data_IF_790113987752
#
_entry.id   IF_790113987752
#
_cell.length_a   1.000
_cell.length_b   1.000
_cell.length_c   1.000
_cell.angle_alpha   90.00
_cell.angle_beta   90.00
_cell.angle_gamma   90.00
#
_symmetry.space_group_name_H-M   'P 1'
#
loop_
_entity.id
_entity.type
_entity.pdbx_description
1 polymer ?
#
# COMPACT_ATOMS: atom_id res chain seq x y z
N UNK A 1 -13.50 29.46 -62.97
CA UNK A 1 -12.91 30.41 -62.17
C UNK A 1 -11.81 29.83 -61.40
N UNK A 2 -10.87 30.31 -61.04
CA UNK A 2 -9.50 29.68 -61.32
C UNK A 2 -9.42 29.41 -59.72
N UNK A 3 -8.29 28.38 -59.23
CA UNK A 3 -7.24 28.71 -58.64
C UNK A 3 -6.90 30.08 -58.11
N UNK A 4 -6.51 30.19 -56.66
CA UNK A 4 -5.62 30.72 -56.00
C UNK A 4 -5.64 31.20 -54.11
N UNK A 5 -5.20 30.66 -53.18
CA UNK A 5 -4.60 31.32 -52.20
C UNK A 5 -5.56 31.42 -51.21
N UNK A 6 -4.99 31.32 -49.71
CA UNK A 6 -3.99 31.27 -49.29
C UNK A 6 -4.16 30.79 -47.45
N UNK A 7 -4.06 29.53 -46.92
CA UNK A 7 -2.79 29.74 -45.95
C UNK A 7 -3.14 30.28 -44.65
N UNK A 8 -3.62 29.46 -43.71
CA UNK A 8 -4.03 29.52 -42.24
C UNK A 8 -2.89 28.11 -41.68
N UNK A 9 -1.77 28.38 -41.79
CA UNK A 9 -0.72 28.81 -40.74
C UNK A 9 -0.96 28.11 -39.25
N UNK A 10 -0.42 27.37 -38.54
CA UNK A 10 0.13 27.42 -37.53
C UNK A 10 -1.35 26.49 -36.66
N UNK A 11 -1.25 25.05 -36.35
CA UNK A 11 -0.87 24.71 -35.09
C UNK A 11 -0.42 22.91 -35.64
N UNK A 12 0.87 22.75 -36.31
CA UNK A 12 1.32 21.16 -36.00
C UNK A 12 2.07 21.53 -34.51
N UNK A 13 1.31 21.38 -34.11
CA UNK A 13 2.36 21.12 -32.47
C UNK A 13 2.53 19.66 -32.21
N UNK A 14 3.73 19.05 -33.27
CA UNK A 14 4.65 19.41 -32.74
C UNK A 14 4.49 19.05 -30.86
N UNK A 15 3.73 18.45 -30.42
CA UNK A 15 3.57 17.47 -29.20
C UNK A 15 4.71 16.39 -30.39
N UNK A 16 5.72 16.40 -30.13
CA UNK A 16 6.62 15.96 -29.42
C UNK A 16 6.23 14.92 -28.93
N UNK A 17 6.27 13.62 -29.18
CA UNK A 17 6.61 12.16 -29.09
C UNK A 17 8.32 12.67 -28.72
N UNK A 18 7.67 11.84 -27.71
CA UNK A 18 9.19 11.30 -27.13
C UNK A 18 10.22 12.19 -25.56
N UNK A 19 9.08 13.07 -24.87
CA UNK A 19 9.78 12.73 -23.45
C UNK A 19 9.76 10.60 -23.63
N UNK A 20 9.87 9.93 -23.99
CA UNK A 20 11.36 9.62 -23.35
C UNK A 20 11.25 10.05 -21.79
N UNK A 21 10.25 10.02 -21.13
CA UNK A 21 10.04 9.22 -19.84
C UNK A 21 10.93 8.03 -19.93
N UNK A 22 12.19 7.89 -19.88
CA UNK A 22 12.97 6.90 -18.98
C UNK A 22 12.38 6.71 -17.67
N UNK A 23 10.74 5.86 -17.88
CA UNK A 23 9.89 5.18 -16.65
C UNK A 23 11.31 4.17 -16.03
N UNK A 24 12.05 5.24 -15.04
CA UNK A 24 12.42 3.78 -14.22
C UNK A 24 11.98 2.44 -14.28
N UNK A 25 12.46 1.53 -14.94
CA UNK A 25 12.21 0.13 -14.63
C UNK A 25 11.84 0.01 -13.18
N UNK A 26 10.52 0.55 -12.86
CA UNK A 26 9.72 0.26 -11.56
C UNK A 26 9.83 -1.44 -11.45
N UNK A 27 10.23 -2.07 -10.62
CA UNK A 27 10.32 -3.38 -10.50
C UNK A 27 8.71 -3.87 -9.57
N UNK A 28 8.02 -2.61 -10.12
CA UNK A 28 6.28 -3.17 -9.04
C UNK A 28 5.08 -3.18 -10.19
N UNK A 29 4.89 -3.76 -9.72
CA UNK A 29 2.96 -4.13 -10.26
C UNK A 29 1.87 -3.28 -10.11
N UNK A 30 1.63 -3.09 -11.38
CA UNK A 30 0.21 -2.29 -10.94
C UNK A 30 -0.95 -3.34 -11.14
N UNK A 31 -1.32 -3.35 -9.83
CA UNK A 31 -2.62 -4.57 -9.95
C UNK A 31 -3.64 -4.19 -9.99
N UNK A 32 -4.42 -2.85 -10.65
CA UNK A 32 -5.58 -2.62 -11.17
C UNK A 32 -5.49 -2.82 -12.54
N UNK A 33 -4.44 -2.80 -13.08
CA UNK A 33 -4.03 -2.84 -14.78
C UNK A 33 -3.86 -4.02 -14.93
N UNK A 34 -3.19 -4.84 -14.48
CA UNK A 34 -3.13 -6.23 -14.12
C UNK A 34 -3.26 -7.10 -13.43
N UNK A 35 -4.59 -7.65 -12.64
CA UNK A 35 -4.73 -8.54 -11.64
C UNK A 35 -3.92 -9.35 -11.58
N UNK A 36 -3.94 -10.59 -12.62
CA UNK A 36 -3.36 -11.77 -12.24
C UNK A 36 -1.37 -11.35 -11.72
N UNK A 37 -0.83 -10.45 -12.36
CA UNK A 37 0.05 -10.37 -12.05
C UNK A 37 0.76 -10.29 -10.74
N UNK A 38 -0.42 -9.85 -9.60
CA UNK A 38 -0.25 -9.45 -8.58
C UNK A 38 -1.04 -11.25 -7.50
N UNK A 39 -0.65 -11.07 -6.66
CA UNK A 39 -0.70 -12.46 -5.81
C UNK A 39 -0.93 -12.28 -4.31
N UNK A 40 -1.65 -12.52 -3.76
CA UNK A 40 -1.79 -11.96 -2.53
C UNK A 40 -1.50 -13.12 -1.54
N UNK A 41 -1.34 -14.50 -1.97
CA UNK A 41 -0.83 -15.85 -1.45
C UNK A 41 1.08 -15.50 -1.39
N UNK A 42 1.69 -14.84 -2.60
CA UNK A 42 2.76 -14.50 -2.37
C UNK A 42 3.26 -13.18 -1.84
N UNK A 43 2.16 -12.59 -1.20
CA UNK A 43 2.39 -11.47 -0.23
C UNK A 43 2.70 -11.81 1.28
N UNK A 44 1.16 -12.87 1.65
CA UNK A 44 1.67 -13.87 2.67
C UNK A 44 2.66 -14.26 2.97
N UNK A 45 3.16 -15.01 1.85
CA UNK A 45 4.54 -15.57 2.14
C UNK A 45 5.61 -14.94 2.16
N UNK A 46 5.71 -13.42 1.28
CA UNK A 46 7.11 -12.80 1.31
C UNK A 46 7.68 -11.89 2.58
N UNK A 47 6.13 -11.55 3.32
CA UNK A 47 6.26 -10.53 4.19
C UNK A 47 6.19 -11.01 5.80
N UNK A 48 7.13 -11.61 5.69
CA UNK A 48 7.17 -12.41 7.40
C UNK A 48 7.38 -11.25 8.45
N UNK A 49 7.43 -10.02 8.46
CA UNK A 49 7.75 -8.86 9.00
C UNK A 49 7.26 -7.48 8.21
N UNK A 50 5.93 -6.81 8.78
CA UNK A 50 5.97 -5.38 7.49
C UNK A 50 5.54 -4.50 8.74
N UNK A 51 5.44 -3.67 8.26
CA UNK A 51 5.27 -1.95 8.61
C UNK A 51 4.06 -1.55 7.95
N UNK A 52 3.11 -0.63 8.75
CA UNK A 52 2.22 -0.08 8.18
C UNK A 52 3.45 1.76 7.99
N UNK A 53 3.61 2.05 6.77
CA UNK A 53 4.59 3.02 7.14
C UNK A 53 3.76 4.62 6.84
N UNK A 54 2.42 4.35 5.82
CA UNK A 54 1.78 5.89 5.35
C UNK A 54 0.27 4.96 5.16
N UNK A 55 -0.54 6.33 5.35
CA UNK A 55 -1.92 6.17 5.09
C UNK A 55 -2.60 7.64 3.87
N UNK A 56 -3.83 7.76 3.32
CA UNK A 56 -4.63 8.34 3.45
C UNK A 56 -5.75 8.91 4.23
N UNK A 57 -5.94 8.15 4.56
CA UNK A 57 -6.71 8.30 6.03
C UNK A 57 -5.74 9.62 7.46
N UNK A 58 -6.87 10.53 7.25
CA UNK A 58 -6.13 12.08 8.05
C UNK A 58 -6.33 11.73 9.52
N UNK A 59 -6.93 10.77 9.98
CA UNK A 59 -7.43 10.65 11.89
C UNK A 59 -7.21 9.12 11.84
N UNK A 60 -6.24 8.69 11.20
CA UNK A 60 -5.87 7.42 11.48
C UNK A 60 -5.56 6.71 13.17
N UNK A 61 -6.23 6.10 13.85
CA UNK A 61 -6.50 6.04 15.09
C UNK A 61 -5.62 5.70 15.62
N UNK A 62 -4.21 4.73 14.98
CA UNK A 62 -3.34 4.10 15.86
C UNK A 62 -2.19 4.50 14.64
N UNK A 63 -0.63 4.03 15.41
CA UNK A 63 0.45 4.61 14.62
C UNK A 63 1.09 3.67 15.68
N UNK A 64 2.60 3.88 14.32
CA UNK A 64 3.61 2.27 14.55
C UNK A 64 3.11 0.69 14.50
N UNK A 65 1.98 0.71 13.57
CA UNK A 65 2.17 -0.65 13.62
C UNK A 65 2.95 -1.42 12.88
N UNK A 66 3.25 -2.81 13.65
CA UNK A 66 3.66 -3.47 12.94
C UNK A 66 3.61 -5.16 13.23
N UNK A 67 3.41 -6.00 11.90
CA UNK A 67 2.67 -6.67 11.86
C UNK A 67 3.99 -8.36 11.90
N UNK A 68 3.96 -9.26 12.58
CA UNK A 68 5.28 -10.15 12.38
C UNK A 68 4.59 -11.83 12.71
N UNK A 69 4.90 -12.18 11.66
CA UNK A 69 3.82 -13.69 10.77
C UNK A 69 4.72 -14.26 11.87
N UNK A 70 3.55 -15.57 12.58
CA UNK A 70 3.77 -16.55 13.34
C UNK A 70 3.59 -17.91 12.89
N UNK A 71 2.45 -18.25 11.71
CA UNK A 71 2.93 -19.28 10.87
C UNK A 71 1.88 -18.80 9.38
N UNK A 72 2.31 -19.93 8.57
CA UNK A 72 2.14 -19.61 7.18
C UNK A 72 1.36 -21.24 6.87
N UNK A 73 0.14 -21.15 6.51
CA UNK A 73 -0.45 -22.47 6.24
C UNK A 73 0.42 -23.20 4.80
N UNK A 74 0.19 -24.19 4.61
CA UNK A 74 0.91 -25.30 3.67
C UNK A 74 0.62 -25.03 2.57
N UNK A 75 -0.57 -23.70 1.80
CA UNK A 75 -1.15 -23.38 0.49
C UNK A 75 -0.76 -22.41 0.41
N UNK A 76 -0.41 -21.08 1.52
CA UNK A 76 0.18 -19.96 1.72
C UNK A 76 -1.39 -19.08 1.57
N UNK A 77 -2.47 -19.64 1.93
CA UNK A 77 -3.67 -19.00 1.77
C UNK A 77 -3.74 -18.13 3.24
N UNK A 78 -3.70 -18.65 3.90
CA UNK A 78 -3.71 -18.41 5.50
C UNK A 78 -2.42 -17.88 5.86
N UNK A 79 -2.49 -16.65 6.75
CA UNK A 79 -1.11 -16.22 7.97
C UNK A 79 -1.58 -16.02 8.87
N UNK A 80 -1.09 -15.99 10.06
CA UNK A 80 -1.40 -15.33 11.02
C UNK A 80 -0.25 -14.21 11.64
N UNK A 81 -0.14 -13.44 12.28
CA UNK A 81 0.06 -12.08 12.90
C UNK A 81 0.37 -11.90 13.87
N UNK A 82 1.32 -11.41 15.05
CA UNK A 82 0.86 -11.18 16.00
C UNK A 82 1.38 -9.40 15.98
N UNK A 83 0.36 -8.91 16.07
CA UNK A 83 0.31 -6.93 15.29
C UNK A 83 0.56 -6.31 16.75
N UNK A 84 1.48 -4.95 16.65
CA UNK A 84 1.62 -4.57 17.63
C UNK A 84 1.62 -2.97 17.03
N UNK A 85 0.89 -2.25 17.87
CA UNK A 85 0.14 -0.56 17.66
C UNK A 85 0.07 0.00 18.73
N UNK A 86 0.09 1.52 18.65
CA UNK A 86 -0.47 2.22 19.82
C UNK A 86 -1.37 3.26 19.30
N UNK A 87 -2.66 3.26 20.24
CA UNK A 87 -3.16 4.27 19.74
C UNK A 87 -2.77 5.94 19.72
N UNK A 88 -3.31 6.42 18.84
CA UNK A 88 -2.91 7.85 18.73
C UNK A 88 -3.49 9.00 20.08
N UNK A 89 -4.66 8.82 20.37
CA UNK A 89 -5.25 9.88 21.31
C UNK A 89 -4.59 8.78 23.05
N UNK A 90 -4.02 7.84 22.93
CA UNK A 90 -3.93 6.84 24.05
C UNK A 90 -2.41 7.42 24.64
N UNK A 91 -1.78 7.15 25.72
CA UNK A 91 -0.80 7.32 26.52
C UNK A 91 0.67 7.06 26.16
N UNK A 92 0.51 6.24 24.95
CA UNK A 92 1.49 5.48 24.64
C UNK A 92 1.80 3.96 24.44
N UNK A 93 0.46 3.36 25.54
CA UNK A 93 0.86 2.33 25.37
C UNK A 93 1.37 1.60 24.41
N UNK A 94 1.80 0.51 24.09
CA UNK A 94 1.70 -0.49 23.26
C UNK A 94 1.15 -1.49 23.21
N UNK A 95 -0.07 -1.66 22.86
CA UNK A 95 -0.91 -2.52 22.30
C UNK A 95 -0.28 -3.97 21.68
N UNK A 96 -0.59 -5.09 22.22
CA UNK A 96 -0.46 -6.43 20.72
C UNK A 96 -1.56 -6.87 20.84
N UNK A 97 -1.76 -7.58 19.23
CA UNK A 97 -3.20 -8.34 18.69
C UNK A 97 -2.70 -9.42 18.23
N UNK A 98 -3.56 -10.09 18.20
CA UNK A 98 -3.21 -10.75 17.07
C UNK A 98 -4.16 -10.99 15.98
N UNK A 99 -3.96 -11.11 14.11
CA UNK A 99 -4.50 -10.99 13.24
C UNK A 99 -4.38 -12.11 12.32
N UNK A 100 -5.28 -12.14 11.62
CA UNK A 100 -5.06 -13.24 10.87
C UNK A 100 -5.52 -12.57 9.47
N UNK A 101 -4.96 -13.22 8.14
CA UNK A 101 -4.67 -12.69 7.06
C UNK A 101 -5.32 -13.98 5.98
N UNK A 102 -5.96 -13.67 5.11
CA UNK A 102 -6.62 -14.61 4.48
C UNK A 102 -6.89 -14.33 2.94
N UNK A 103 -5.85 -15.03 2.06
CA UNK A 103 -5.72 -14.16 0.85
C UNK A 103 -7.10 -14.82 0.20
N UNK A 104 -8.23 -14.09 0.00
CA UNK A 104 -9.54 -14.88 -0.98
C UNK A 104 -9.07 -14.85 -2.40
N UNK A 105 -7.91 -13.71 -3.16
CA UNK A 105 -8.45 -14.10 -4.67
C UNK A 105 -6.75 -13.18 -4.84
N UNK A 106 -6.03 -13.67 -5.90
CA UNK A 106 -5.08 -12.93 -6.05
C UNK A 106 -5.00 -11.29 -6.24
N UNK A 107 -5.74 -10.45 -5.62
CA UNK A 107 -5.66 -8.82 -4.92
C UNK A 107 -6.19 -8.62 -3.75
N UNK A 108 -7.17 -9.75 -3.25
CA UNK A 108 -7.87 -9.90 -2.07
C UNK A 108 -7.15 -9.87 -1.07
N UNK A 109 -7.24 -9.58 0.19
CA UNK A 109 -6.42 -10.28 1.41
C UNK A 109 -7.57 -9.69 3.18
N UNK A 110 -8.28 -10.56 3.32
CA UNK A 110 -8.97 -10.64 4.10
C UNK A 110 -8.05 -10.06 5.74
N UNK A 111 -8.60 -9.45 6.48
CA UNK A 111 -7.34 -9.18 7.66
C UNK A 111 -8.78 -9.33 8.61
N UNK A 112 -8.30 -10.04 9.63
CA UNK A 112 -9.34 -9.96 10.97
C UNK A 112 -8.59 -10.04 12.60
N UNK A 113 -8.39 -9.08 12.85
CA UNK A 113 -7.17 -8.69 14.44
C UNK A 113 -8.58 -9.07 15.71
N UNK A 114 -7.64 -9.39 16.51
CA UNK A 114 -8.91 -10.10 17.93
C UNK A 114 -9.19 -8.84 18.94
N UNK A 115 -8.55 -8.02 18.85
CA UNK A 115 -8.54 -6.77 19.99
C UNK A 115 -9.38 -5.46 18.79
N UNK A 116 -8.19 -5.28 17.67
CA UNK A 116 -8.32 -4.06 16.85
C UNK A 116 -9.95 -3.79 15.98
N UNK A 117 -10.02 -5.30 15.32
CA UNK A 117 -11.67 -5.08 14.47
C UNK A 117 -12.12 -6.52 14.75
N UNK A 118 -12.97 -6.48 15.64
CA UNK A 118 -13.77 -8.27 15.40
C UNK A 118 -14.53 -8.45 13.90
N UNK A 119 -14.36 -7.10 13.11
CA UNK A 119 -15.00 -7.17 11.92
C UNK A 119 -13.97 -7.97 10.50
N UNK A 120 -14.40 -8.30 9.48
CA UNK A 120 -13.21 -8.48 8.60
C UNK A 120 -12.97 -7.36 7.97
N UNK A 121 -11.59 -7.01 7.45
CA UNK A 121 -11.44 -6.05 7.03
C UNK A 121 -10.68 -6.18 5.57
N UNK A 122 -11.36 -6.13 4.50
CA UNK A 122 -11.50 -6.32 3.34
C UNK A 122 -9.92 -5.57 2.54
N UNK A 123 -8.54 -6.03 2.25
CA UNK A 123 -7.47 -5.34 1.68
C UNK A 123 -7.24 -5.46 0.46
N UNK A 124 -7.13 -4.70 -0.80
CA UNK A 124 -7.27 -5.31 -2.22
C UNK A 124 -6.09 -4.18 -2.54
N UNK A 125 -4.99 -4.98 -3.00
CA UNK A 125 -3.64 -4.57 -3.65
C UNK A 125 -4.09 -3.71 -4.77
N UNK A 126 -3.42 -2.89 -4.79
CA UNK A 126 -3.43 -1.84 -6.10
C UNK A 126 -1.55 -2.22 -6.76
N UNK A 127 -1.14 -1.64 -5.69
CA UNK A 127 0.64 -1.79 -6.41
C UNK A 127 1.54 -2.81 -5.54
N UNK A 128 2.66 -3.73 -5.92
CA UNK A 128 3.56 -4.30 -5.57
C UNK A 128 4.92 -4.10 -5.95
N UNK A 129 5.71 -3.79 -5.17
CA UNK A 129 7.25 -3.68 -5.23
C UNK A 129 7.86 -4.91 -4.72
N UNK A 130 8.35 -5.79 -5.78
CA UNK A 130 8.89 -7.05 -5.19
C UNK A 130 8.28 -7.37 -4.04
N UNK A 131 9.41 -7.48 -3.12
CA UNK A 131 9.39 -7.67 -1.21
C UNK A 131 9.68 -6.45 -0.88
N UNK A 132 9.87 -5.08 -1.29
CA UNK A 132 9.91 -4.15 -0.80
C UNK A 132 8.83 -3.52 0.06
N UNK A 133 7.94 -3.43 -0.63
CA UNK A 133 6.49 -2.70 -0.35
C UNK A 133 5.13 -3.52 -0.86
N UNK A 134 3.79 -2.78 -0.63
CA UNK A 134 3.30 -2.94 -1.64
C UNK A 134 1.77 -1.65 -0.98
N UNK A 135 1.11 -1.13 -1.95
CA UNK A 135 -0.14 -0.15 -1.87
C UNK A 135 -1.11 -1.07 -1.95
N UNK A 136 -2.24 -0.79 -0.83
CA UNK A 136 -3.46 -1.07 -1.35
C UNK A 136 -4.76 -0.69 -0.74
N UNK A 137 -5.94 -0.42 -0.66
CA UNK A 137 -7.04 0.13 -0.42
C UNK A 137 -8.26 -0.97 0.38
N UNK A 138 -8.51 -0.18 1.04
CA UNK A 138 -10.09 -0.42 1.78
C UNK A 138 -11.05 0.56 1.81
N UNK A 139 -12.53 -0.29 2.52
CA UNK A 139 -13.56 1.20 2.13
C UNK A 139 -14.19 0.84 3.51
N UNK A 140 -13.42 1.72 4.73
CA UNK A 140 -13.92 1.74 5.53
C UNK A 140 -15.00 1.97 5.94
N UNK A 141 -16.42 2.26 4.97
CA UNK A 141 -17.71 2.44 5.29
C UNK A 141 -17.98 2.18 3.87
N UNK A 142 -18.58 0.84 3.90
CA UNK A 142 -19.43 0.27 2.81
C UNK A 142 -20.59 1.17 2.21
N UNK A 143 -20.65 1.82 2.53
CA UNK A 143 -22.36 3.04 2.62
C UNK A 143 -21.64 4.51 1.62
N UNK A 144 -20.19 4.61 1.87
CA UNK A 144 -19.88 5.90 1.70
C UNK A 144 -18.67 5.58 0.25
N UNK A 145 -18.04 4.41 -0.14
CA UNK A 145 -17.07 4.19 -1.53
C UNK A 145 -15.85 4.52 -1.05
N UNK A 146 -15.83 5.43 -0.23
CA UNK A 146 -14.67 5.84 -0.16
C UNK A 146 -13.77 4.88 0.59
N UNK A 147 -12.37 4.94 -0.78
CA UNK A 147 -11.63 4.37 -0.40
C UNK A 147 -10.43 5.28 0.15
N UNK A 148 -9.83 4.12 1.30
CA UNK A 148 -9.04 3.99 2.39
C UNK A 148 -7.76 3.45 1.84
N UNK A 149 -6.43 4.31 1.59
CA UNK A 149 -5.22 3.57 0.74
C UNK A 149 -3.92 3.69 2.20
N UNK A 150 -3.49 2.38 1.92
CA UNK A 150 -2.21 2.04 3.05
C UNK A 150 -0.83 1.49 2.31
N UNK A 151 0.06 2.00 2.92
CA UNK A 151 1.47 1.99 2.46
C UNK A 151 2.13 0.91 3.46
N UNK A 152 2.28 -0.51 3.20
CA UNK A 152 3.21 -1.54 3.88
C UNK A 152 4.57 -1.57 3.09
N UNK A 153 5.45 -1.58 4.30
CA UNK A 153 6.60 -1.60 3.72
C UNK A 153 7.45 -2.82 4.86
N UNK A 154 8.54 -3.33 3.93
CA UNK A 154 9.28 -4.57 4.68
C UNK A 154 10.80 -3.94 5.05
N UNK A 155 10.85 -4.04 6.65
CA UNK A 155 11.69 -2.77 7.76
C UNK A 155 12.82 -3.36 7.33
N UNK A 156 13.10 -3.83 6.44
CA UNK A 156 14.62 -4.69 6.52
C UNK A 156 15.15 -3.35 4.95
N UNK A 157 14.15 -3.35 3.68
CA UNK A 157 14.34 -1.52 2.83
C UNK A 157 14.67 -0.72 3.09
N UNK A 158 15.86 0.09 2.63
CA UNK A 158 15.55 0.89 2.50
C UNK A 158 14.59 2.18 1.79
N UNK A 159 15.20 3.89 2.62
CA UNK A 159 13.77 4.57 1.86
C UNK A 159 13.94 4.42 0.10
N UNK A 160 14.79 4.35 -0.73
CA UNK A 160 14.76 4.21 -1.90
C UNK A 160 14.13 2.67 -2.42
N UNK A 161 14.57 1.69 -1.74
CA UNK A 161 14.10 0.73 -2.08
C UNK A 161 12.36 0.53 -2.19
N UNK A 162 11.53 1.57 -0.85
CA UNK A 162 9.94 1.67 -1.22
C UNK A 162 9.46 2.85 -2.18
N UNK A 163 10.73 3.93 -2.39
CA UNK A 163 10.02 5.14 -2.90
C UNK A 163 8.62 5.01 -3.94
N UNK A 164 8.87 3.76 -4.98
CA UNK A 164 7.66 3.60 -5.88
C UNK A 164 6.50 3.35 -5.33
N UNK A 165 6.06 2.59 -4.31
CA UNK A 165 4.78 2.52 -3.42
C UNK A 165 4.96 3.77 -2.54
N UNK A 166 5.53 4.46 -2.11
CA UNK A 166 5.16 5.95 -1.77
C UNK A 166 4.74 6.76 -3.19
N UNK A 167 5.54 6.43 -4.39
CA UNK A 167 4.83 7.80 -5.49
C UNK A 167 3.64 6.93 -5.76
N UNK A 168 3.19 5.78 -5.71
CA UNK A 168 1.78 5.11 -6.24
C UNK A 168 0.82 5.57 -5.06
N UNK A 169 1.34 5.59 -3.98
CA UNK A 169 0.16 6.12 -3.15
C UNK A 169 -0.08 7.57 -2.93
N UNK A 170 0.71 8.04 -3.27
CA UNK A 170 0.54 9.73 -3.17
C UNK A 170 -0.14 9.93 -4.36
N UNK A 171 -0.37 8.68 -5.74
CA UNK A 171 -0.99 9.59 -6.78
C UNK A 171 -2.71 8.76 -6.12
N UNK A 172 -2.26 7.49 -5.94
CA UNK A 172 -3.73 7.48 -5.17
C UNK A 172 -4.58 8.20 -4.86
N UNK A 173 -3.64 8.22 -3.35
CA UNK A 173 -4.27 9.41 -2.53
C UNK A 173 -4.73 11.14 -3.10
N UNK A 174 -4.18 11.42 -4.26
CA UNK A 174 -3.94 12.72 -4.95
C UNK A 174 -3.44 13.77 -3.87
N UNK A 175 -2.61 12.84 -3.35
CA UNK A 175 -1.62 13.80 -1.91
C UNK A 175 -2.04 14.08 -0.61
N UNK A 176 -2.85 12.70 -0.43
CA UNK A 176 -3.01 13.06 0.69
C UNK A 176 -2.63 11.58 1.33
N UNK A 177 -1.20 12.22 1.95
CA UNK A 177 -0.44 11.09 2.62
C UNK A 177 -0.42 11.42 4.00
N UNK A 178 -0.33 10.91 5.49
CA UNK A 178 0.06 10.80 6.15
C UNK A 178 1.01 9.60 6.66
N UNK A 179 1.85 9.93 7.49
CA UNK A 179 2.87 9.12 8.45
C UNK A 179 2.23 8.17 9.63
N UNK A 180 2.04 7.44 9.05
CA UNK A 180 1.68 6.06 10.50
C UNK A 180 3.05 5.69 11.43
N UNK A 181 3.87 5.81 10.54
CA UNK A 181 5.35 5.64 11.51
C UNK A 181 6.33 6.81 11.57
N UNK A 182 6.47 6.78 12.50
CA UNK A 182 7.31 8.06 13.70
C UNK A 182 8.71 7.51 14.27
N UNK A 183 9.92 7.74 13.65
CA UNK A 183 10.91 7.01 14.57
C UNK A 183 11.13 7.43 16.06
N UNK A 184 10.80 8.41 16.51
CA UNK A 184 10.73 9.07 17.55
C UNK A 184 9.57 8.42 18.56
N UNK A 185 8.04 8.49 18.21
CA UNK A 185 7.13 7.86 19.08
C UNK A 185 7.13 6.20 19.09
N UNK A 186 7.66 5.61 17.64
CA UNK A 186 7.58 4.39 17.78
C UNK A 186 8.64 3.26 18.26
N UNK A 187 9.89 4.19 19.05
CA UNK A 187 11.00 3.56 19.64
C UNK A 187 10.53 2.40 20.86
N UNK A 188 8.97 2.47 21.25
CA UNK A 188 8.46 1.74 21.64
C UNK A 188 8.38 0.35 21.36
N UNK A 189 8.24 0.28 19.98
CA UNK A 189 7.81 -0.49 19.13
C UNK A 189 9.32 -1.64 18.59
N UNK A 190 9.27 -2.77 19.04
CA UNK A 190 10.79 -3.55 18.74
C UNK A 190 10.74 -3.44 17.44
N UNK A 191 11.86 -2.32 16.62
CA UNK A 191 12.15 -3.04 15.38
C UNK A 191 12.80 -4.05 14.32
N UNK A 192 13.15 -4.95 15.43
CA UNK A 192 13.62 -6.62 15.08
C UNK A 192 12.67 -7.22 16.31
N UNK A 193 13.00 -8.90 15.74
CA UNK A 193 12.61 -9.45 17.17
C UNK A 193 14.26 -9.81 17.77
#
# INVERSE_FOLDING_TARGET
>A
MGLSKRLNLLIISVVALASMMTVPCIRGQDCQQSPKDCSATKILSDFPLLYDQATSISNNPTYCERYERTSLSEDGTIANYDASYIYYSGDGTLITDKCTYVAVSNTLIDMTCKNFSDIVYPFTLDFVSETNCFVGHTYLDENTKIQYYYLFINPYSDDESYEPCFSWLNGYSSGNVYSIHDEEKCKSVPRKP
#
